data_IF_549363391754
#
_entry.id   IF_549363391754
#
_cell.length_a   1.000
_cell.length_b   1.000
_cell.length_c   1.000
_cell.angle_alpha   90.00
_cell.angle_beta   90.00
_cell.angle_gamma   90.00
#
_symmetry.space_group_name_H-M   'P 1'
#
loop_
_entity.id
_entity.type
_entity.pdbx_description
1 polymer ?
#
# COMPACT_ATOMS: atom_id res chain seq x y z
N UNK A 1 36.09 -14.14 5.32
CA UNK A 1 35.69 -14.02 6.57
C UNK A 1 33.89 -13.59 6.23
N UNK A 2 33.11 -13.95 6.67
CA UNK A 2 31.48 -13.41 6.69
C UNK A 2 31.39 -11.65 7.84
N UNK A 3 30.88 -11.45 6.85
CA UNK A 3 30.65 -10.40 7.84
C UNK A 3 28.88 -10.00 7.92
N UNK A 4 28.45 -10.03 9.62
CA UNK A 4 27.23 -9.78 9.20
C UNK A 4 26.40 -8.27 9.05
N UNK A 5 25.66 -8.12 7.95
CA UNK A 5 25.41 -6.58 8.26
C UNK A 5 23.67 -6.61 8.91
N UNK A 6 24.11 -5.87 9.76
CA UNK A 6 22.57 -5.41 10.09
C UNK A 6 21.66 -5.25 9.80
N UNK A 7 20.06 -5.41 9.11
CA UNK A 7 19.40 -4.68 7.93
C UNK A 7 18.75 -3.30 8.45
N UNK A 8 18.70 -2.74 6.94
CA UNK A 8 18.01 -1.71 7.48
C UNK A 8 16.72 -1.55 8.56
N UNK A 9 16.77 -0.20 9.70
CA UNK A 9 16.02 -0.53 10.73
C UNK A 9 14.69 0.27 9.90
N UNK A 10 13.86 -0.40 10.29
CA UNK A 10 12.18 -0.14 9.72
C UNK A 10 11.81 1.24 9.82
N UNK A 11 10.94 1.02 8.78
CA UNK A 11 10.57 2.72 8.65
C UNK A 11 9.53 3.10 9.75
N UNK A 12 9.60 3.68 10.48
CA UNK A 12 8.48 4.46 11.69
C UNK A 12 8.11 5.95 11.46
N UNK A 13 6.96 6.38 10.87
CA UNK A 13 6.30 7.51 10.91
C UNK A 13 5.17 7.51 11.32
N UNK A 14 5.23 8.46 12.01
CA UNK A 14 4.48 8.73 13.51
C UNK A 14 2.78 8.36 12.71
N UNK A 15 1.94 8.01 13.07
CA UNK A 15 0.21 7.95 12.38
C UNK A 15 -0.58 8.98 12.10
N UNK A 16 -1.08 8.84 10.88
CA UNK A 16 -1.46 9.98 10.48
C UNK A 16 -1.62 10.33 9.43
N UNK A 17 -2.62 11.22 9.20
CA UNK A 17 -2.76 11.17 7.48
C UNK A 17 -1.80 12.28 7.01
N UNK A 18 -1.06 11.98 5.88
CA UNK A 18 -0.52 12.46 5.10
C UNK A 18 -0.81 12.62 3.62
N UNK A 19 -0.03 13.61 2.63
CA UNK A 19 0.00 13.29 1.47
C UNK A 19 1.06 12.88 0.43
N UNK A 20 0.60 11.76 0.10
CA UNK A 20 1.48 10.74 -0.24
C UNK A 20 1.49 10.56 -2.01
N UNK A 21 2.38 10.23 -2.61
CA UNK A 21 2.51 10.03 -4.28
C UNK A 21 3.13 8.27 -4.45
N UNK A 22 2.06 8.20 -4.85
CA UNK A 22 2.16 6.03 -4.92
C UNK A 22 3.15 6.27 -6.62
N UNK A 23 4.52 5.69 -6.28
CA UNK A 23 5.97 5.92 -7.30
C UNK A 23 6.13 4.53 -7.63
N UNK A 24 5.95 3.62 -6.99
CA UNK A 24 6.15 2.31 -7.87
C UNK A 24 4.78 1.14 -7.21
N UNK A 25 5.16 0.27 -8.00
CA UNK A 25 4.51 -1.08 -6.99
C UNK A 25 4.88 -2.19 -7.66
N UNK A 26 4.98 -3.38 -6.51
CA UNK A 26 5.63 -4.57 -6.89
C UNK A 26 4.61 -5.81 -6.41
N UNK A 27 4.40 -7.05 -7.24
CA UNK A 27 3.70 -8.36 -6.76
C UNK A 27 4.90 -9.19 -6.08
N UNK A 28 4.85 -8.65 -4.50
CA UNK A 28 5.44 -9.78 -4.03
C UNK A 28 5.15 -10.96 -3.25
N UNK A 29 5.53 -12.10 -3.27
CA UNK A 29 5.26 -13.53 -2.48
C UNK A 29 4.68 -12.95 -0.94
N UNK A 30 4.03 -13.82 -0.60
CA UNK A 30 3.39 -13.56 0.78
C UNK A 30 3.65 -15.13 1.45
N UNK A 31 3.08 -15.27 2.82
CA UNK A 31 3.53 -16.37 3.54
C UNK A 31 2.64 -17.21 3.16
N UNK A 32 2.62 -18.67 3.12
CA UNK A 32 1.83 -19.86 2.75
C UNK A 32 1.26 -19.62 0.93
N UNK A 33 2.01 -18.95 0.21
CA UNK A 33 1.48 -19.45 -1.56
C UNK A 33 1.16 -18.37 -1.88
N UNK A 34 0.08 -17.13 -0.80
CA UNK A 34 -0.26 -15.91 -1.40
C UNK A 34 0.80 -15.09 -1.84
N UNK A 35 -0.33 -14.05 -2.55
CA UNK A 35 0.61 -13.03 -3.15
C UNK A 35 0.34 -11.58 -2.78
N UNK A 36 0.68 -10.52 -2.52
CA UNK A 36 0.28 -9.22 -2.20
C UNK A 36 0.90 -8.37 -2.85
N UNK A 37 0.41 -7.56 -3.71
CA UNK A 37 0.14 -6.24 -4.43
C UNK A 37 1.06 -5.25 -3.17
N UNK A 38 2.32 -5.17 -3.81
CA UNK A 38 2.76 -3.85 -2.42
C UNK A 38 3.16 -2.31 -3.45
N UNK A 39 2.22 -1.13 -3.05
CA UNK A 39 2.45 -0.20 -3.58
C UNK A 39 3.09 0.61 -2.47
N UNK A 40 4.89 1.55 -3.21
CA UNK A 40 5.10 2.24 -2.68
C UNK A 40 4.79 3.64 -2.56
N UNK A 41 4.41 4.77 -1.53
CA UNK A 41 3.94 5.79 -1.75
C UNK A 41 4.80 7.27 -1.23
N UNK A 42 5.27 7.91 -1.90
CA UNK A 42 6.41 8.75 -1.39
C UNK A 42 5.61 9.71 -0.58
N UNK A 43 5.94 10.08 0.68
CA UNK A 43 5.19 11.15 2.07
C UNK A 43 5.92 12.69 1.99
N UNK A 44 5.68 13.49 1.69
CA UNK A 44 5.87 14.79 1.64
C UNK A 44 5.76 15.13 3.32
N UNK A 45 7.31 15.53 3.80
CA UNK A 45 6.94 15.92 5.15
C UNK A 45 7.68 17.49 5.10
N UNK A 46 7.57 18.36 6.39
CA UNK A 46 7.09 19.04 6.69
C UNK A 46 8.50 19.94 6.34
N UNK A 47 9.63 19.49 6.40
CA UNK A 47 11.02 19.95 6.68
C UNK A 47 11.87 19.43 5.11
N UNK A 48 10.77 19.62 3.90
CA UNK A 48 11.39 19.47 2.49
C UNK A 48 12.01 17.95 2.45
N UNK A 49 12.03 17.00 3.20
CA UNK A 49 12.37 15.62 3.22
C UNK A 49 11.07 14.59 2.53
N UNK A 50 11.72 13.65 2.27
CA UNK A 50 10.45 12.27 2.27
C UNK A 50 10.89 11.72 2.66
N UNK A 51 9.81 10.21 2.52
CA UNK A 51 10.37 9.27 3.41
C UNK A 51 8.96 8.47 2.43
N UNK A 52 9.33 6.56 2.05
CA UNK A 52 8.69 5.99 1.18
C UNK A 52 7.89 5.06 2.54
N UNK A 53 6.08 5.21 2.02
CA UNK A 53 5.71 4.25 3.30
C UNK A 53 4.92 3.08 2.35
N UNK A 54 4.66 2.20 2.16
CA UNK A 54 4.09 1.01 1.32
C UNK A 54 2.76 0.70 2.01
N UNK A 55 1.89 0.33 1.16
CA UNK A 55 0.38 -0.08 1.17
C UNK A 55 0.25 -1.77 1.11
N UNK A 56 -0.02 -2.44 1.23
CA UNK A 56 -0.02 -3.93 1.16
C UNK A 56 -1.75 -4.77 0.67
N UNK A 57 -1.40 -5.02 -0.09
CA UNK A 57 -3.18 -5.63 -0.42
C UNK A 57 -2.89 -6.87 -1.29
N UNK A 58 -3.82 -8.02 -0.66
CA UNK A 58 -4.14 -9.33 -0.99
C UNK A 58 -4.19 -9.39 -2.04
N UNK A 59 -4.15 -10.01 -3.11
CA UNK A 59 -4.37 -10.22 -4.27
C UNK A 59 -4.38 -11.92 -4.45
N UNK A 60 -4.75 -12.42 -5.84
CA UNK A 60 -4.57 -13.89 -5.76
C UNK A 60 -3.83 -13.94 -7.07
N UNK A 61 -2.95 -15.23 -6.94
CA UNK A 61 -1.57 -15.92 -8.09
C UNK A 61 -3.25 -15.91 -9.29
N UNK A 62 -2.58 -15.17 -10.44
CA UNK A 62 -3.17 -15.62 -12.13
C UNK A 62 -2.99 -16.61 -12.55
N UNK A 63 -4.12 -17.39 -12.98
CA UNK A 63 -3.59 -18.56 -13.86
C UNK A 63 -3.69 -18.19 -15.62
N UNK A 64 -4.08 -16.75 -15.52
CA UNK A 64 -3.93 -16.59 -16.96
C UNK A 64 -2.37 -15.52 -17.29
N UNK A 65 -2.49 -15.04 -18.14
CA UNK A 65 -1.26 -14.57 -18.50
C UNK A 65 -0.98 -12.91 -17.82
N UNK A 66 -1.99 -12.50 -17.18
CA UNK A 66 -1.71 -11.47 -15.89
C UNK A 66 -0.99 -12.13 -14.70
N UNK A 67 -0.63 -10.62 -14.27
CA UNK A 67 0.40 -10.88 -12.96
C UNK A 67 -0.15 -11.12 -11.68
N UNK A 68 -1.31 -11.07 -11.82
CA UNK A 68 -2.34 -11.44 -10.74
C UNK A 68 -4.20 -11.28 -10.89
N UNK A 69 -4.84 -11.66 -10.01
CA UNK A 69 -5.94 -11.24 -9.70
C UNK A 69 -7.13 -11.07 -8.54
N UNK A 70 -7.55 -10.01 -8.78
CA UNK A 70 -8.23 -9.03 -7.91
C UNK A 70 -9.13 -9.43 -7.56
N UNK A 71 -9.54 -9.61 -6.19
CA UNK A 71 -11.06 -10.05 -5.81
C UNK A 71 -12.08 -9.36 -5.30
N UNK A 72 -12.93 -9.52 -6.08
CA UNK A 72 -14.38 -8.50 -6.14
C UNK A 72 -14.52 -8.10 -4.74
N UNK A 73 -14.39 -8.82 -3.72
CA UNK A 73 -14.36 -8.41 -2.29
C UNK A 73 -12.71 -8.17 -1.53
N UNK A 74 -12.24 -7.91 -2.33
CA UNK A 74 -10.87 -7.13 -1.60
C UNK A 74 -10.51 -6.04 -1.50
N UNK A 75 -9.69 -5.62 -0.49
CA UNK A 75 -9.31 -3.76 0.24
C UNK A 75 -9.36 -3.01 -1.06
N UNK A 76 -8.53 -3.15 -1.65
CA UNK A 76 -8.19 -2.67 -3.18
C UNK A 76 -9.23 -2.52 -4.13
N UNK A 77 -10.06 -3.87 -4.37
CA UNK A 77 -10.99 -3.81 -5.09
C UNK A 77 -11.91 -2.27 -4.15
N UNK A 78 -12.04 -2.53 -3.14
CA UNK A 78 -13.53 -1.75 -2.50
C UNK A 78 -13.00 0.06 -2.80
N UNK A 79 -11.47 -0.06 -2.52
CA UNK A 79 -10.80 1.02 -2.19
C UNK A 79 -11.08 2.19 -3.83
N UNK A 80 -10.62 1.10 -4.42
CA UNK A 80 -10.75 1.38 -6.30
C UNK A 80 -11.92 1.92 -6.43
N UNK A 81 -13.49 1.23 -5.94
CA UNK A 81 -14.70 1.45 -6.23
C UNK A 81 -14.92 3.13 -5.84
N UNK A 82 -14.19 3.27 -4.29
CA UNK A 82 -14.43 4.84 -3.81
C UNK A 82 -14.08 5.75 -3.98
N UNK A 83 -13.02 5.50 -4.75
CA UNK A 83 -11.77 6.37 -4.71
C UNK A 83 -12.61 6.96 -6.63
N UNK A 84 -12.58 5.93 -7.57
CA UNK A 84 -13.14 6.13 -8.96
C UNK A 84 -14.77 6.96 -8.97
N UNK A 85 -15.73 6.35 -8.40
CA UNK A 85 -16.88 7.18 -7.96
C UNK A 85 -17.53 6.10 -8.95
N UNK A 86 -17.47 5.49 -10.24
CA UNK A 86 -17.85 4.78 -10.52
C UNK A 86 -17.95 3.02 -11.00
N UNK A 87 -18.76 2.25 -10.33
CA UNK A 87 -18.48 0.81 -9.58
C UNK A 87 -18.31 0.02 -11.00
N UNK A 88 -18.91 0.85 -12.09
CA UNK A 88 -19.66 -0.08 -12.89
C UNK A 88 -17.94 -0.33 -14.15
N UNK A 89 -17.77 1.18 -14.27
CA UNK A 89 -15.83 1.09 -14.87
C UNK A 89 -15.26 -0.12 -14.21
N UNK A 90 -15.08 0.25 -12.88
CA UNK A 90 -14.18 -0.55 -12.18
C UNK A 90 -14.19 -2.33 -12.48
N UNK A 91 -15.70 -2.65 -12.81
CA UNK A 91 -15.50 -4.07 -12.79
C UNK A 91 -14.38 -4.59 -14.17
N UNK A 92 -14.64 -3.93 -14.79
CA UNK A 92 -14.34 -3.81 -16.16
C UNK A 92 -12.70 -3.69 -16.38
N UNK A 93 -11.60 -2.84 -15.30
CA UNK A 93 -10.67 -2.19 -15.27
C UNK A 93 -9.65 -3.93 -15.21
N UNK A 94 -8.77 -4.03 -15.97
CA UNK A 94 -7.66 -4.95 -16.14
C UNK A 94 -6.40 -4.49 -14.99
N UNK A 95 -5.43 -5.29 -14.58
CA UNK A 95 -4.71 -5.32 -13.30
C UNK A 95 -4.03 -4.20 -14.10
N UNK A 96 -3.21 -3.44 -14.94
CA UNK A 96 -2.85 -2.66 -15.64
C UNK A 96 -3.89 -1.14 -15.11
N UNK A 97 -5.21 -1.59 -15.64
CA UNK A 97 -6.05 -0.35 -15.27
C UNK A 97 -5.88 0.35 -13.79
N UNK A 98 -5.70 -1.12 -12.60
CA UNK A 98 -5.55 -0.82 -10.95
C UNK A 98 -4.58 0.01 -11.03
N UNK A 99 -3.45 -0.58 -10.84
CA UNK A 99 -2.23 -0.11 -11.24
C UNK A 99 -2.03 1.59 -11.80
N UNK A 100 -2.70 1.55 -12.88
CA UNK A 100 -2.31 3.01 -13.63
C UNK A 100 -3.35 4.13 -13.11
N UNK A 101 -4.25 3.46 -11.90
CA UNK A 101 -5.34 4.42 -11.42
C UNK A 101 -4.32 5.23 -10.01
N UNK A 102 -3.37 4.12 -9.46
CA UNK A 102 -2.63 4.79 -8.61
C UNK A 102 -1.27 5.23 -8.97
N UNK A 103 -0.77 4.47 -9.90
CA UNK A 103 0.74 5.28 -10.33
C UNK A 103 1.23 6.75 -10.64
N UNK A 104 1.77 7.26 -9.89
CA UNK A 104 1.82 8.77 -10.03
C UNK A 104 1.18 9.87 -9.87
N UNK A 105 -0.27 9.28 -8.71
CA UNK A 105 -1.24 10.14 -8.61
C UNK A 105 -1.11 10.30 -6.83
N UNK A 106 -0.99 11.18 -6.75
CA UNK A 106 -1.11 11.33 -4.99
C UNK A 106 -2.62 11.96 -4.03
N UNK A 107 -2.33 11.17 -3.38
CA UNK A 107 -3.61 11.02 -2.54
C UNK A 107 -3.19 11.61 -1.03
N UNK A 108 -4.71 11.72 -0.24
CA UNK A 108 -3.72 11.49 1.40
C UNK A 108 -4.09 10.25 1.62
N UNK A 109 -3.55 9.71 2.44
CA UNK A 109 -2.97 8.56 2.92
C UNK A 109 -2.88 8.56 4.20
N UNK A 110 -3.59 7.22 5.16
CA UNK A 110 -3.64 7.52 6.47
C UNK A 110 -2.63 6.27 7.08
N UNK A 111 -1.33 6.29 7.67
CA UNK A 111 -0.14 5.62 7.80
C UNK A 111 -0.90 5.41 9.20
N UNK A 112 -0.36 3.69 9.83
CA UNK A 112 -0.25 3.14 10.89
C UNK A 112 0.67 2.66 11.57
N UNK A 113 0.88 2.02 12.58
CA UNK A 113 2.06 1.11 13.05
C UNK A 113 1.41 -0.54 12.94
N UNK A 114 2.32 -1.06 12.40
CA UNK A 114 2.20 -2.71 12.07
C UNK A 114 2.81 -2.59 13.56
N UNK A 115 2.09 -3.53 14.47
CA UNK A 115 2.78 -4.21 15.83
C UNK A 115 3.01 -5.37 15.88
N UNK A 116 2.43 -6.24 15.31
CA UNK A 116 2.07 -7.38 14.99
C UNK A 116 3.19 -8.07 14.07
N UNK A 117 3.59 -9.15 14.33
CA UNK A 117 4.02 -9.96 12.94
C UNK A 117 2.94 -10.32 12.77
N UNK A 118 3.61 -11.47 11.25
CA UNK A 118 2.70 -12.51 10.49
C UNK A 118 1.97 -13.27 11.37
N UNK A 119 2.51 -13.92 12.50
CA UNK A 119 2.38 -14.93 13.43
C UNK A 119 1.46 -14.27 14.79
N UNK A 120 1.00 -12.90 14.57
CA UNK A 120 0.02 -12.45 15.35
C UNK A 120 0.93 -12.07 16.86
N UNK A 121 1.82 -12.29 16.77
CA UNK A 121 3.39 -11.67 17.83
C UNK A 121 3.65 -10.16 17.96
N UNK A 122 3.29 -10.03 19.23
CA UNK A 122 3.47 -8.45 19.46
C UNK A 122 5.01 -8.20 19.18
N UNK A 123 5.08 -6.97 18.24
CA UNK A 123 6.51 -6.21 18.13
C UNK A 123 7.16 -5.68 19.28
N UNK A 124 8.13 -5.54 19.22
CA UNK A 124 8.42 -4.41 20.21
C UNK A 124 8.96 -3.23 19.29
N UNK A 125 8.95 -1.89 20.11
CA UNK A 125 8.64 -0.61 19.50
C UNK A 125 9.45 -0.78 18.77
N UNK A 126 10.61 -0.77 18.70
CA UNK A 126 12.00 -0.64 18.07
C UNK A 126 11.37 -1.31 16.25
N UNK A 127 10.90 -2.12 16.38
CA UNK A 127 10.58 -3.18 15.25
C UNK A 127 9.28 -3.00 14.76
N UNK A 128 8.20 -2.21 15.19
CA UNK A 128 7.06 -1.39 14.29
C UNK A 128 7.52 -0.73 12.93
N UNK A 129 6.80 -1.30 12.51
CA UNK A 129 7.01 -0.65 10.78
C UNK A 129 5.69 0.59 10.27
N UNK A 130 5.71 1.46 9.45
CA UNK A 130 4.64 2.07 9.46
C UNK A 130 4.02 1.94 7.76
N UNK A 131 2.89 1.51 7.94
CA UNK A 131 2.24 1.05 6.54
C UNK A 131 1.19 2.35 6.03
N UNK A 132 0.70 1.64 4.86
CA UNK A 132 -0.58 2.69 4.74
C UNK A 132 -1.93 1.77 4.50
N UNK A 133 -2.47 2.84 5.52
CA UNK A 133 -3.38 1.57 6.14
C UNK A 133 -4.85 1.81 4.83
N UNK A 134 -5.21 3.15 4.53
CA UNK A 134 -6.28 3.74 4.03
C UNK A 134 -5.80 5.28 3.11
N UNK A 135 -6.48 5.29 1.51
CA UNK A 135 -5.92 6.22 0.77
C UNK A 135 -7.31 6.60 0.60
N UNK A 136 -7.11 8.35 0.22
CA UNK A 136 -8.39 9.19 0.09
C UNK A 136 -8.03 10.09 -0.62
N UNK A 137 -9.26 10.57 -1.34
CA UNK A 137 -8.83 11.36 -2.50
C UNK A 137 -8.50 12.62 -1.78
N UNK A 138 -7.64 13.28 -2.73
CA UNK A 138 -7.44 14.87 -2.14
C UNK A 138 -8.81 15.54 -1.98
N UNK A 139 -9.38 15.68 -3.12
CA UNK A 139 -10.87 16.40 -3.36
C UNK A 139 -11.94 16.06 -1.93
N UNK A 140 -12.16 14.84 -1.50
CA UNK A 140 -12.71 14.48 -0.09
C UNK A 140 -12.02 15.03 0.68
N UNK A 141 -10.83 15.70 1.76
CA UNK A 141 -10.46 16.51 2.20
C UNK A 141 -10.74 17.84 2.19
N UNK A 142 -10.77 18.09 0.69
CA UNK A 142 -10.95 19.90 0.46
C UNK A 142 -12.52 20.06 1.26
N UNK A 143 -13.49 19.58 0.92
CA UNK A 143 -14.50 19.76 0.78
C UNK A 143 -15.40 19.33 2.08
N UNK A 144 -14.73 18.93 3.16
CA UNK A 144 -15.00 19.36 4.22
C UNK A 144 -15.06 20.34 5.51
#
# INVERSE_FOLDING_TARGET
MSSCVVGAKPVQLVPGVYTGTCISHEVAPSFRGSIKLKMAFRIEMDNETTTVIEAYYNVKKSTSNNAFEIGYHSDLYRNTVRLYKDPKAVEHFSCDDFIDFYLNKTFKVEVVYVVKNSNHRPLTKDTYYSRVAFIQSLKDTEES
#
